data_IF_135997590787
#
_entry.id   IF_135997590787
#
_cell.length_a   1.000
_cell.length_b   1.000
_cell.length_c   1.000
_cell.angle_alpha   90.00
_cell.angle_beta   90.00
_cell.angle_gamma   90.00
#
_symmetry.space_group_name_H-M   'P 1'
#
loop_
_entity.id
_entity.type
_entity.pdbx_description
1 polymer ?
#
# COMPACT_ATOMS: atom_id res chain seq x y z
N UNK A 1 5.50 -0.79 -13.87
CA UNK A 1 6.35 0.44 -12.14
C UNK A 1 4.72 0.38 -11.59
N UNK A 2 4.40 -0.08 -10.53
CA UNK A 2 3.13 0.04 -9.96
C UNK A 2 3.15 1.74 -9.11
N UNK A 3 1.98 2.54 -10.18
CA UNK A 3 1.65 3.54 -9.96
C UNK A 3 0.74 3.60 -8.44
N UNK A 4 1.38 4.09 -7.43
CA UNK A 4 0.79 4.03 -6.24
C UNK A 4 -0.29 5.07 -5.93
N UNK A 5 -0.81 6.51 -7.60
CA UNK A 5 -1.12 7.53 -6.71
C UNK A 5 -2.28 7.23 -7.80
N UNK A 6 -2.49 6.45 -8.73
CA UNK A 6 -3.37 5.72 -9.65
C UNK A 6 -4.45 5.05 -8.73
N UNK A 7 -3.69 4.15 -7.89
CA UNK A 7 -4.57 2.55 -7.42
C UNK A 7 -5.04 3.17 -6.28
N UNK A 8 -4.28 4.41 -5.31
CA UNK A 8 -5.14 5.03 -4.78
C UNK A 8 -6.24 6.10 -4.81
N UNK A 9 -6.25 6.37 -5.52
CA UNK A 9 -7.41 6.96 -6.23
C UNK A 9 -8.46 6.04 -6.72
N UNK A 10 -8.29 5.02 -7.39
CA UNK A 10 -9.18 4.11 -7.90
C UNK A 10 -9.74 3.49 -6.78
N UNK A 11 -9.25 3.00 -5.52
CA UNK A 11 -9.72 2.54 -4.46
C UNK A 11 -10.59 3.60 -3.57
N UNK A 12 -10.15 4.82 -3.84
CA UNK A 12 -10.81 5.61 -3.51
C UNK A 12 -12.65 6.03 -3.79
N UNK A 13 -12.35 6.44 -5.34
CA UNK A 13 -13.39 6.14 -6.54
C UNK A 13 -14.62 5.41 -5.81
N UNK A 14 -14.04 3.89 -6.02
CA UNK A 14 -14.83 2.45 -6.05
C UNK A 14 -14.97 2.69 -4.75
N UNK A 15 -14.88 2.80 -3.40
CA UNK A 15 -15.31 2.95 -2.04
C UNK A 15 -16.27 4.05 -2.07
N UNK A 16 -16.32 5.09 -2.62
CA UNK A 16 -17.14 6.50 -2.82
C UNK A 16 -18.27 5.70 -3.51
N UNK A 17 -18.16 5.32 -4.82
CA UNK A 17 -19.24 4.30 -5.51
C UNK A 17 -20.14 3.28 -4.67
N UNK A 18 -18.76 2.67 -4.13
CA UNK A 18 -19.72 1.26 -2.89
C UNK A 18 -20.79 1.75 -2.25
N UNK A 19 -20.43 3.69 -1.42
CA UNK A 19 -20.92 3.75 -0.39
C UNK A 19 -22.12 4.66 -0.96
N UNK A 20 -22.06 5.28 -2.42
CA UNK A 20 -23.27 5.63 -3.04
C UNK A 20 -24.56 5.01 -3.22
N UNK A 21 -24.32 3.78 -3.64
CA UNK A 21 -24.98 2.70 -3.78
C UNK A 21 -26.62 2.63 -3.34
N UNK A 22 -26.82 3.26 -2.43
CA UNK A 22 -28.12 3.43 -1.84
C UNK A 22 -29.11 4.83 -2.11
N UNK A 23 -28.36 5.66 -2.65
CA UNK A 23 -28.65 7.24 -2.92
C UNK A 23 -29.12 7.17 -4.38
N UNK A 24 -28.33 6.28 -4.93
CA UNK A 24 -28.74 6.00 -6.89
C UNK A 24 -30.19 5.83 -7.14
N UNK A 25 -30.98 6.31 -7.87
CA UNK A 25 -31.83 5.62 -8.52
C UNK A 25 -32.21 4.34 -8.65
N UNK A 26 -32.75 3.28 -8.80
CA UNK A 26 -32.79 1.99 -8.75
C UNK A 26 -32.49 1.50 -10.48
N UNK A 27 -32.74 2.68 -11.47
CA UNK A 27 -32.54 2.53 -13.19
C UNK A 27 -31.27 2.91 -12.99
N UNK A 28 -30.25 3.57 -12.33
CA UNK A 28 -28.62 3.78 -12.68
C UNK A 28 -28.13 2.78 -11.69
N UNK A 29 -28.26 2.17 -11.06
CA UNK A 29 -28.13 0.66 -9.79
C UNK A 29 -27.02 -0.33 -10.99
N UNK A 30 -27.32 -0.37 -11.72
CA UNK A 30 -27.12 -1.44 -13.08
C UNK A 30 -25.99 -0.60 -13.37
N UNK A 31 -25.91 0.50 -14.28
CA UNK A 31 -24.63 0.97 -14.22
C UNK A 31 -23.61 0.99 -13.31
N UNK A 32 -24.16 1.48 -12.09
CA UNK A 32 -23.43 2.21 -10.96
C UNK A 32 -22.45 0.87 -10.55
N UNK A 33 -23.69 -0.81 -10.22
CA UNK A 33 -22.75 -1.94 -9.96
C UNK A 33 -21.58 -2.36 -11.24
N UNK A 34 -22.00 -2.85 -12.59
CA UNK A 34 -21.01 -2.60 -13.55
C UNK A 34 -19.62 -1.51 -13.46
N UNK A 35 -19.80 -0.21 -13.02
CA UNK A 35 -18.49 0.46 -12.80
C UNK A 35 -17.24 -0.12 -11.51
N UNK A 36 -18.33 -0.28 -10.53
CA UNK A 36 -17.58 -1.08 -9.62
C UNK A 36 -17.22 -2.41 -9.97
N UNK A 37 -17.51 -3.28 -10.63
CA UNK A 37 -16.68 -4.39 -11.08
C UNK A 37 -15.78 -3.99 -11.81
N UNK A 38 -16.22 -3.10 -12.97
CA UNK A 38 -14.86 -2.66 -13.63
C UNK A 38 -13.93 -2.10 -13.03
N UNK A 39 -13.78 -1.04 -12.23
CA UNK A 39 -12.36 -0.76 -11.02
C UNK A 39 -12.55 -1.70 -10.41
N UNK A 40 -13.02 -2.91 -9.50
CA UNK A 40 -12.41 -3.92 -8.66
C UNK A 40 -11.25 -4.64 -9.97
N UNK A 41 -12.10 -4.99 -11.32
CA UNK A 41 -10.97 -5.69 -12.37
C UNK A 41 -9.31 -4.72 -12.70
N UNK A 42 -9.54 -3.72 -12.72
CA UNK A 42 -8.82 -2.62 -12.59
C UNK A 42 -7.55 -2.50 -11.45
N UNK A 43 -7.98 -2.79 -10.66
CA UNK A 43 -7.46 -2.90 -9.12
C UNK A 43 -6.54 -4.32 -9.12
N UNK A 44 -7.25 -4.83 -9.51
CA UNK A 44 -6.63 -6.51 -9.09
C UNK A 44 -5.61 -6.75 -10.23
N UNK A 45 -5.71 -5.99 -11.28
CA UNK A 45 -5.13 -6.06 -12.75
C UNK A 45 -3.20 -5.16 -12.11
N UNK A 46 -4.09 -3.92 -11.38
CA UNK A 46 -2.68 -2.98 -10.89
C UNK A 46 -1.76 -3.59 -9.85
N UNK A 47 -2.65 -4.55 -8.87
CA UNK A 47 -2.27 -5.44 -7.77
C UNK A 47 -1.64 -6.50 -8.56
N UNK A 48 -1.69 -7.34 -9.96
CA UNK A 48 -0.23 -7.83 -10.13
C UNK A 48 0.75 -7.27 -10.19
N UNK A 49 1.47 -5.84 -10.41
CA UNK A 49 2.91 -5.58 -10.67
C UNK A 49 3.09 -5.14 -8.96
N UNK A 50 2.49 -5.34 -8.47
CA UNK A 50 3.43 -5.63 -6.34
C UNK A 50 4.08 -6.99 -6.68
N UNK A 51 5.48 -6.53 -6.20
CA UNK A 51 6.92 -7.46 -6.21
C UNK A 51 6.37 -8.22 -5.19
N UNK A 52 6.07 -8.36 -3.74
CA UNK A 52 5.68 -8.86 -2.52
C UNK A 52 4.64 -9.60 -3.03
N UNK A 53 4.75 -10.93 -3.02
CA UNK A 53 3.64 -12.13 -3.14
C UNK A 53 2.64 -11.62 -1.54
N UNK A 54 3.08 -11.71 -0.68
CA UNK A 54 2.23 -11.70 0.73
C UNK A 54 1.52 -10.01 0.74
N UNK A 55 2.11 -8.96 0.30
CA UNK A 55 1.04 -7.75 0.26
C UNK A 55 0.32 -8.15 -1.48
N UNK A 56 0.81 -8.43 -2.42
CA UNK A 56 -0.39 -8.74 -3.76
C UNK A 56 -1.62 -9.61 -2.91
N UNK A 57 -1.18 -10.56 -2.71
CA UNK A 57 -1.74 -11.39 -1.90
C UNK A 57 -3.18 -10.78 -0.48
N UNK A 58 -2.96 -10.31 0.22
CA UNK A 58 -3.44 -9.43 1.04
C UNK A 58 -4.32 -8.71 0.46
N UNK A 59 -3.87 -7.51 -1.07
CA UNK A 59 -4.33 -6.53 -1.33
C UNK A 59 -5.17 -7.19 -2.55
N UNK A 60 -5.48 -8.48 -3.12
CA UNK A 60 -6.20 -9.08 -3.44
C UNK A 60 -7.61 -9.72 -2.60
N UNK A 61 -7.05 -10.23 -1.57
CA UNK A 61 -8.30 -10.63 -0.97
C UNK A 61 -9.28 -9.10 -0.33
N UNK A 62 -8.92 -8.31 0.04
CA UNK A 62 -9.29 -7.01 0.19
C UNK A 62 -9.72 -6.66 -0.99
N UNK A 63 -9.83 -6.52 -2.10
CA UNK A 63 -10.14 -5.82 -3.15
C UNK A 63 -11.43 -6.91 -3.60
N UNK A 64 -11.44 -8.15 -3.10
CA UNK A 64 -12.63 -9.19 -3.08
C UNK A 64 -13.42 -8.61 -2.15
N UNK A 65 -13.03 -8.83 -0.93
CA UNK A 65 -13.99 -8.15 0.01
C UNK A 65 -14.96 -6.58 0.10
N UNK A 66 -14.43 -5.90 -0.81
CA UNK A 66 -15.04 -4.89 -0.58
C UNK A 66 -16.46 -4.73 -1.04
N UNK A 67 -17.08 -5.62 -1.06
CA UNK A 67 -18.80 -5.69 -0.92
C UNK A 67 -19.28 -6.12 0.37
N UNK A 68 -18.78 -7.38 0.71
CA UNK A 68 -18.36 -8.16 2.52
C UNK A 68 -18.32 -6.71 3.73
N UNK A 69 -17.27 -5.85 3.30
CA UNK A 69 -17.58 -4.48 4.50
C UNK A 69 -19.12 -3.81 4.26
N UNK A 70 -20.62 -4.23 3.34
CA UNK A 70 -21.34 -3.39 3.63
C UNK A 70 -22.58 -4.09 3.09
N UNK A 71 -22.64 -5.40 2.73
CA UNK A 71 -23.76 -6.04 1.90
C UNK A 71 -24.50 -7.20 3.28
N UNK A 72 -24.45 -6.97 4.41
CA UNK A 72 -25.07 -7.97 5.37
C UNK A 72 -25.78 -7.40 6.13
N UNK A 73 -26.91 -6.88 6.05
CA UNK A 73 -28.23 -6.89 6.29
C UNK A 73 -29.34 -6.70 5.71
N UNK A 74 -29.41 -8.15 5.37
CA UNK A 74 -30.70 -8.88 5.01
C UNK A 74 -32.03 -8.30 5.49
N UNK A 75 -32.45 -7.25 5.56
CA UNK A 75 -34.06 -7.00 6.23
C UNK A 75 -34.88 -8.30 5.73
N UNK A 76 -35.27 -9.04 6.05
CA UNK A 76 -35.94 -9.91 6.36
C UNK A 76 -37.45 -9.19 6.65
N UNK A 77 -38.14 -8.47 5.95
CA UNK A 77 -39.42 -7.98 6.26
C UNK A 77 -40.26 -8.90 6.24
N UNK A 78 -40.64 -9.46 7.39
CA UNK A 78 -41.85 -9.97 7.50
C UNK A 78 -43.02 -9.28 7.91
N UNK A 79 -43.69 -9.07 7.06
CA UNK A 79 -45.27 -8.59 7.09
C UNK A 79 -46.13 -8.65 8.28
N UNK A 80 -46.58 -7.73 8.45
CA UNK A 80 -48.33 -8.15 9.36
C UNK A 80 -47.66 -7.84 11.20
N UNK A 81 -47.84 -6.98 11.95
CA UNK A 81 -49.10 -6.59 12.71
C UNK A 81 -49.09 -5.28 13.67
N UNK A 82 -49.74 -4.68 13.16
CA UNK A 82 -50.54 -3.54 14.47
C UNK A 82 -49.62 -2.14 14.24
N UNK A 83 -50.44 -0.88 14.72
CA UNK A 83 -49.74 0.11 13.90
C UNK A 83 -49.67 0.99 15.27
N UNK A 84 -49.76 0.09 16.82
CA UNK A 84 -49.70 1.14 17.94
C UNK A 84 -48.51 1.62 18.33
N UNK A 85 -47.08 0.39 17.86
CA UNK A 85 -45.77 0.49 18.80
C UNK A 85 -45.08 0.72 17.62
N UNK A 86 -45.08 1.90 16.63
CA UNK A 86 -44.49 1.64 15.48
C UNK A 86 -43.23 2.97 15.72
N UNK A 87 -43.33 3.99 16.81
CA UNK A 87 -42.63 5.03 16.88
C UNK A 87 -41.61 4.50 18.22
N UNK A 88 -41.59 3.96 18.92
CA UNK A 88 -41.32 3.21 20.18
C UNK A 88 -39.44 2.19 19.39
N UNK A 89 -40.04 1.50 18.29
CA UNK A 89 -39.35 0.26 17.91
C UNK A 89 -38.33 1.44 16.66
N UNK A 90 -38.98 2.12 16.27
CA UNK A 90 -37.85 3.17 15.38
C UNK A 90 -36.79 3.54 16.05
N UNK A 91 -37.37 3.94 17.30
CA UNK A 91 -36.47 4.79 18.03
C UNK A 91 -34.92 3.27 18.47
N UNK A 92 -36.03 2.46 19.04
CA UNK A 92 -34.91 1.61 19.35
C UNK A 92 -33.96 1.21 18.39
N UNK A 93 -34.56 0.89 17.54
CA UNK A 93 -33.62 0.81 16.07
C UNK A 93 -32.69 1.95 15.58
N UNK A 94 -32.80 3.28 15.69
CA UNK A 94 -32.19 4.36 15.74
C UNK A 94 -30.92 4.36 16.72
N UNK A 95 -31.38 4.46 18.08
CA UNK A 95 -30.51 4.01 18.76
C UNK A 95 -29.50 2.93 18.81
N UNK A 96 -30.02 1.96 18.65
CA UNK A 96 -28.70 0.38 18.30
C UNK A 96 -27.99 1.28 17.02
N UNK A 97 -28.21 1.25 15.65
CA UNK A 97 -27.89 1.81 14.69
C UNK A 97 -26.92 3.13 15.14
N UNK A 98 -27.32 4.22 15.76
CA UNK A 98 -26.02 4.87 16.11
C UNK A 98 -25.08 4.16 17.12
N UNK A 99 -25.34 3.31 18.32
CA UNK A 99 -24.61 3.18 18.68
C UNK A 99 -23.34 1.69 17.92
N UNK A 100 -24.03 1.47 17.20
CA UNK A 100 -23.11 0.23 16.12
C UNK A 100 -22.45 1.08 15.06
N UNK A 101 -22.64 2.19 14.93
CA UNK A 101 -22.14 3.74 13.86
C UNK A 101 -20.86 4.10 14.61
N UNK A 102 -20.79 4.55 16.07
CA UNK A 102 -20.36 4.88 16.85
C UNK A 102 -18.94 3.78 17.16
N UNK A 103 -19.41 2.43 17.36
CA UNK A 103 -18.65 1.54 17.30
C UNK A 103 -17.33 1.26 16.25
N UNK A 104 -18.31 1.79 15.41
CA UNK A 104 -17.85 1.30 13.63
C UNK A 104 -16.47 2.53 14.01
N UNK A 105 -16.95 3.94 13.93
CA UNK A 105 -16.83 5.06 14.06
C UNK A 105 -14.86 5.05 14.66
N UNK A 106 -15.03 4.24 15.79
CA UNK A 106 -14.00 4.48 17.11
C UNK A 106 -12.79 3.57 16.28
N UNK A 107 -13.47 1.89 15.60
CA UNK A 107 -12.52 0.94 15.39
C UNK A 107 -11.47 1.72 13.95
N UNK A 108 -12.60 2.67 13.29
CA UNK A 108 -12.03 3.06 12.14
C UNK A 108 -10.89 4.06 12.95
N UNK A 109 -11.10 5.02 13.52
CA UNK A 109 -10.05 5.70 14.25
C UNK A 109 -8.78 4.97 14.69
N UNK A 110 -9.51 4.10 15.78
CA UNK A 110 -8.38 3.30 16.29
C UNK A 110 -7.32 2.18 14.81
N UNK A 111 -7.79 2.11 14.14
CA UNK A 111 -7.33 1.69 12.73
C UNK A 111 -6.38 2.68 12.67
N UNK A 112 -6.98 4.11 11.82
CA UNK A 112 -5.92 5.13 11.20
C UNK A 112 -4.65 5.32 12.56
N UNK A 113 -5.16 5.36 13.72
CA UNK A 113 -4.03 5.50 14.53
C UNK A 113 -2.82 4.50 14.46
N UNK A 114 -3.25 2.99 14.38
CA UNK A 114 -2.41 2.15 13.83
C UNK A 114 -1.77 2.63 12.46
N UNK A 115 -2.16 2.72 11.87
CA UNK A 115 -1.73 2.66 10.12
C UNK A 115 -0.84 4.48 10.35
N UNK A 116 -1.17 5.21 10.82
CA UNK A 116 -0.46 6.27 11.08
C UNK A 116 1.45 5.83 11.87
N UNK A 117 1.01 4.80 12.87
CA UNK A 117 2.40 4.13 13.22
C UNK A 117 3.36 3.79 12.54
N UNK A 118 2.35 2.83 11.76
CA UNK A 118 3.21 1.76 10.59
C UNK A 118 3.72 2.69 9.88
N UNK A 119 3.38 3.63 9.03
CA UNK A 119 3.75 4.43 8.41
C UNK A 119 5.00 5.26 8.60
N UNK A 120 4.52 5.99 9.95
CA UNK A 120 6.25 6.62 10.89
C UNK A 120 7.10 5.46 10.55
N UNK A 121 7.17 4.24 11.58
CA UNK A 121 8.47 3.16 11.67
C UNK A 121 8.75 2.64 10.21
N UNK A 122 7.98 2.46 8.81
CA UNK A 122 8.21 2.55 8.05
C UNK A 122 9.14 3.87 7.24
N UNK A 123 8.77 4.70 7.30
CA UNK A 123 9.82 6.20 7.22
C UNK A 123 11.20 6.06 7.45
N UNK A 124 11.08 5.61 9.24
CA UNK A 124 12.25 5.62 9.85
C UNK A 124 12.72 4.75 8.92
N UNK A 125 12.87 4.02 9.12
CA UNK A 125 13.45 2.43 8.22
C UNK A 125 14.15 2.54 7.20
N UNK A 126 13.06 3.63 6.35
CA UNK A 126 13.51 3.78 4.75
C UNK A 126 14.36 4.97 4.88
N UNK A 127 14.66 5.87 5.56
CA UNK A 127 15.57 6.76 6.31
C UNK A 127 16.47 6.65 6.68
N UNK A 128 16.77 5.31 7.69
CA UNK A 128 18.02 4.71 8.71
C UNK A 128 18.41 4.02 6.96
N UNK A 129 18.00 3.12 5.66
CA UNK A 129 18.43 2.41 4.49
C UNK A 129 18.92 3.53 3.63
N UNK A 130 18.88 4.46 3.59
CA UNK A 130 18.79 6.29 2.46
C UNK A 130 20.41 6.16 3.01
N UNK A 131 20.44 6.00 4.26
CA UNK A 131 21.73 6.76 5.24
C UNK A 131 22.83 5.98 4.90
N UNK A 132 22.49 4.43 5.70
CA UNK A 132 23.25 3.66 5.39
C UNK A 132 23.87 3.07 3.78
N UNK A 133 22.83 3.36 2.81
CA UNK A 133 23.47 3.12 0.98
C UNK A 133 23.77 4.33 1.37
N UNK A 134 23.45 5.63 1.26
CA UNK A 134 24.71 6.76 1.09
C UNK A 134 26.14 6.27 1.76
N UNK A 135 26.22 5.91 2.54
CA UNK A 135 27.45 5.66 3.31
C UNK A 135 28.21 4.09 3.13
N UNK A 136 27.51 3.68 2.44
CA UNK A 136 28.75 2.68 1.80
C UNK A 136 29.01 2.61 0.13
N UNK A 137 27.82 3.70 -0.65
CA UNK A 137 28.17 4.47 -1.73
C UNK A 137 29.78 5.20 -1.44
N UNK A 138 29.41 6.13 -0.46
CA UNK A 138 30.80 6.67 -0.04
C UNK A 138 32.25 6.12 -0.05
N UNK A 139 32.00 5.05 0.91
CA UNK A 139 32.25 3.75 1.10
C UNK A 139 33.60 3.27 -0.31
N UNK A 140 32.62 2.36 -1.34
CA UNK A 140 33.08 2.26 -2.34
C UNK A 140 33.60 3.08 -3.61
N UNK A 141 33.05 4.12 -2.91
CA UNK A 141 34.19 5.67 -3.71
C UNK A 141 35.34 5.77 -3.29
N UNK A 142 35.37 5.79 -1.77
CA UNK A 142 36.78 5.98 -1.16
C UNK A 142 38.00 4.63 -1.68
N UNK A 143 37.30 3.38 -1.49
CA UNK A 143 38.14 2.11 -1.71
C UNK A 143 38.38 2.28 -3.16
N UNK A 144 37.78 2.61 -4.58
CA UNK A 144 38.40 2.82 -5.58
C UNK A 144 39.11 4.04 -5.62
N UNK A 145 39.23 4.49 -5.32
CA UNK A 145 40.59 5.24 -5.23
C UNK A 145 41.77 4.86 -4.52
N UNK A 146 41.66 4.00 -3.54
CA UNK A 146 42.90 3.80 -2.54
C UNK A 146 43.75 2.98 -3.67
N UNK A 147 43.44 2.17 -4.73
CA UNK A 147 44.47 2.03 -5.76
C UNK A 147 44.67 2.54 -7.05
N UNK A 148 45.04 3.93 -6.81
CA UNK A 148 45.63 4.13 -7.96
C UNK A 148 46.64 3.37 -9.28
N UNK A 149 45.83 3.36 -10.16
CA UNK A 149 46.50 2.85 -11.81
C UNK A 149 48.38 3.31 -11.76
N UNK A 150 48.10 4.84 -11.24
CA UNK A 150 49.73 5.53 -11.16
C UNK A 150 51.07 4.62 -9.96
N UNK A 151 50.38 3.97 -8.90
CA UNK A 151 51.14 3.32 -8.13
C UNK A 151 51.93 2.10 -8.75
N UNK A 152 50.74 1.36 -9.29
CA UNK A 152 51.03 0.21 -10.39
C UNK A 152 52.09 0.47 -11.73
N UNK A 153 52.06 1.75 -11.66
CA UNK A 153 52.97 1.89 -13.23
C UNK A 153 54.13 2.21 -12.80
N UNK A 154 54.38 3.41 -11.37
CA UNK A 154 55.89 2.90 -10.81
C UNK A 154 56.10 1.73 -10.42
N UNK A 155 55.67 1.27 -9.86
CA UNK A 155 56.01 -0.04 -9.60
C UNK A 155 56.75 -1.27 -10.62
N UNK A 156 56.21 -1.30 -11.70
CA UNK A 156 56.57 -1.94 -12.98
C UNK A 156 57.73 -0.79 -13.29
N UNK A 157 57.67 0.55 -13.45
CA UNK A 157 58.92 1.35 -13.81
C UNK A 157 60.28 0.62 -13.06
N UNK A 158 60.14 0.93 -11.66
CA UNK A 158 61.27 0.00 -10.51
C UNK A 158 61.98 -1.11 -10.85
N UNK A 159 60.66 -2.14 -11.09
CA UNK A 159 61.16 -3.42 -11.55
C UNK A 159 61.96 -3.23 -12.50
N UNK A 160 61.60 -2.69 -14.10
CA UNK A 160 62.43 -2.68 -15.05
C UNK A 160 64.08 -2.30 -14.66
N UNK A 161 63.44 -1.11 -13.85
CA UNK A 161 64.96 -0.21 -13.68
C UNK A 161 66.25 -1.64 -13.35
N UNK A 162 65.40 -1.71 -11.97
CA UNK A 162 66.35 -3.22 -11.38
C UNK A 162 66.55 -4.28 -12.16
N UNK A 163 65.73 -4.75 -13.03
CA UNK A 163 65.98 -5.87 -14.06
C UNK A 163 67.80 -5.16 -14.99
N UNK A 164 67.39 -3.94 -15.72
CA UNK A 164 67.99 -3.29 -16.60
C UNK A 164 69.78 -2.97 -15.61
N UNK A 165 69.45 -2.69 -14.29
CA UNK A 165 70.46 -2.86 -13.51
C UNK A 165 71.28 -3.47 -13.71
N UNK A 166 70.81 -5.25 -12.86
CA UNK A 166 71.43 -6.09 -13.22
C UNK A 166 72.18 -6.74 -14.52
N UNK A 167 71.02 -6.76 -15.31
CA UNK A 167 71.98 -7.21 -16.69
C UNK A 167 73.22 -6.42 -17.35
N UNK A 168 73.17 -5.10 -16.75
CA UNK A 168 73.88 -4.15 -17.01
C UNK A 168 75.67 -4.20 -16.62
N UNK A 169 75.43 -4.74 -14.72
CA UNK A 169 76.40 -4.48 -14.34
C UNK A 169 76.53 -5.99 -13.93
N UNK A 170 75.99 -7.48 -14.35
CA UNK A 170 76.55 -8.58 -14.03
C UNK A 170 76.90 -8.67 -15.85
#
# INVERSE_FOLDING_TARGET
MFDAEYFKTLVNETTDLISSKEDVPKEDRAELEARIDSNKMALKLLAEDIEDEETRNKIKDRINNMYQTFEEIEIKIHSRKSADNKHERIEEDILKYSHTLKDKALRLFDGLEFDKKVLGEVSDRMSKNLAGTSENIKKINEDLVSFSCFSLFILAIIIFLCMYIIIRFM
#
